data_IF_640034519418
#
_entry.id   IF_640034519418
#
_cell.length_a   1.000
_cell.length_b   1.000
_cell.length_c   1.000
_cell.angle_alpha   90.00
_cell.angle_beta   90.00
_cell.angle_gamma   90.00
#
_symmetry.space_group_name_H-M   'P 1'
#
loop_
_entity.id
_entity.type
_entity.pdbx_description
1 polymer ?
#
# COMPACT_ATOMS: atom_id res chain seq x y z
N UNK A 1 46.30 25.19 -6.18
CA UNK A 1 45.84 24.31 -4.96
C UNK A 1 44.72 24.64 -5.13
N UNK A 2 43.31 23.64 -5.31
CA UNK A 2 42.11 24.35 -4.60
C UNK A 2 42.00 24.18 -3.45
N UNK A 3 41.70 25.38 -2.28
CA UNK A 3 41.18 25.13 -1.01
C UNK A 3 40.35 24.41 -0.45
N UNK A 4 40.81 23.49 0.46
CA UNK A 4 39.91 22.64 0.82
C UNK A 4 38.30 23.28 1.27
N UNK A 5 37.14 22.55 0.73
CA UNK A 5 35.90 22.94 0.96
C UNK A 5 35.58 22.60 2.44
N UNK A 6 34.54 23.72 2.70
CA UNK A 6 34.35 23.12 4.26
C UNK A 6 33.21 21.98 4.41
N UNK A 7 32.93 21.50 5.64
CA UNK A 7 32.44 20.70 5.78
C UNK A 7 30.88 20.78 5.64
N UNK A 8 30.26 19.87 5.30
CA UNK A 8 28.72 20.37 5.23
C UNK A 8 28.03 20.51 6.39
N UNK A 9 26.99 21.46 6.68
CA UNK A 9 26.01 21.60 7.62
C UNK A 9 26.01 20.47 8.57
N UNK A 10 25.59 20.59 9.85
CA UNK A 10 25.33 19.54 10.69
C UNK A 10 23.67 19.63 10.10
N UNK A 11 23.44 18.34 10.21
CA UNK A 11 21.64 17.54 9.79
C UNK A 11 20.72 18.83 10.67
N UNK A 12 19.92 19.27 10.40
CA UNK A 12 19.00 20.06 11.12
C UNK A 12 17.96 19.24 12.02
N UNK A 13 18.00 19.48 13.41
CA UNK A 13 17.54 17.81 13.74
C UNK A 13 15.98 17.92 13.39
N UNK A 14 15.62 17.03 13.16
CA UNK A 14 13.96 16.12 12.53
C UNK A 14 13.12 16.80 13.73
N UNK A 15 12.47 17.58 13.60
CA UNK A 15 11.26 18.13 14.32
C UNK A 15 10.62 16.97 15.22
N UNK A 16 10.35 17.41 16.52
CA UNK A 16 10.11 16.01 17.38
C UNK A 16 8.99 15.72 16.69
N UNK A 17 8.84 14.58 16.61
CA UNK A 17 7.29 13.51 15.72
C UNK A 17 6.65 13.92 16.82
N UNK A 18 5.29 14.85 15.87
CA UNK A 18 4.14 15.14 17.10
C UNK A 18 3.39 13.85 17.74
N UNK A 19 3.25 13.69 18.85
CA UNK A 19 2.46 12.66 19.54
C UNK A 19 1.31 12.28 18.55
N UNK A 20 0.92 11.31 18.03
CA UNK A 20 0.20 10.91 17.27
C UNK A 20 -0.92 10.19 17.88
N UNK A 21 -1.85 11.62 18.02
CA UNK A 21 -3.09 11.65 19.56
C UNK A 21 -4.36 11.14 18.62
N UNK A 22 -4.83 9.71 18.94
CA UNK A 22 -6.41 9.62 19.02
C UNK A 22 -7.34 10.01 18.01
N UNK A 23 -6.80 10.24 16.32
CA UNK A 23 -7.19 10.69 15.52
C UNK A 23 -8.48 9.71 15.07
N UNK A 24 -7.91 8.72 15.02
CA UNK A 24 -8.56 7.33 14.41
C UNK A 24 -9.77 7.17 15.53
N UNK A 25 -10.35 7.82 16.65
CA UNK A 25 -11.55 7.18 17.29
C UNK A 25 -12.42 8.24 16.45
N UNK A 26 -11.97 9.65 16.00
CA UNK A 26 -12.96 10.44 15.64
C UNK A 26 -13.32 10.58 14.19
N UNK A 27 -12.70 9.51 13.50
CA UNK A 27 -12.60 9.03 12.14
C UNK A 27 -14.12 8.22 11.73
N UNK A 28 -14.42 7.33 13.01
CA UNK A 28 -15.27 6.56 12.91
C UNK A 28 -16.62 6.68 13.19
N UNK A 29 -16.99 8.25 13.88
CA UNK A 29 -18.23 8.39 13.67
C UNK A 29 -18.56 9.57 12.53
N UNK A 30 -17.43 9.64 11.67
CA UNK A 30 -17.80 9.96 10.21
C UNK A 30 -18.52 9.74 8.86
N UNK A 31 -18.61 7.99 9.29
CA UNK A 31 -19.22 6.84 9.00
C UNK A 31 -20.68 6.36 8.74
N UNK A 32 -21.26 7.20 7.96
CA UNK A 32 -22.90 7.51 7.67
C UNK A 32 -23.77 6.60 8.13
N UNK A 33 -23.47 5.05 8.51
CA UNK A 33 -24.44 4.24 8.54
C UNK A 33 -24.18 3.48 9.27
N UNK A 34 -24.98 2.46 9.95
CA UNK A 34 -24.69 1.65 10.85
C UNK A 34 -23.86 0.18 10.24
N UNK A 35 -24.31 -0.49 9.08
CA UNK A 35 -23.96 -0.79 8.85
C UNK A 35 -22.59 -0.77 8.19
N UNK A 36 -21.90 0.36 7.61
CA UNK A 36 -20.75 0.64 7.75
C UNK A 36 -19.62 0.65 8.80
N UNK A 37 -20.21 1.31 9.95
CA UNK A 37 -19.48 0.96 11.12
C UNK A 37 -19.76 -0.31 11.99
N UNK A 38 -20.44 -0.67 11.37
CA UNK A 38 -20.48 -2.68 11.75
C UNK A 38 -19.05 -3.21 10.83
N UNK A 39 -18.91 -2.97 9.49
CA UNK A 39 -18.13 -3.27 8.60
C UNK A 39 -16.68 -2.83 9.27
N UNK A 40 -16.27 -1.62 8.95
CA UNK A 40 -15.26 -0.94 10.38
C UNK A 40 -14.63 -1.84 11.15
N UNK A 41 -15.54 -2.07 12.55
CA UNK A 41 -15.14 -3.09 12.86
C UNK A 41 -14.80 -4.50 13.06
N UNK A 42 -15.54 -4.93 12.12
CA UNK A 42 -15.43 -6.77 11.40
C UNK A 42 -13.66 -6.30 10.88
N UNK A 43 -13.80 -5.13 10.27
CA UNK A 43 -12.37 -5.38 9.56
C UNK A 43 -10.95 -5.09 10.59
N UNK A 44 -11.45 -4.22 11.68
CA UNK A 44 -10.42 -3.94 12.69
C UNK A 44 -10.15 -5.30 13.70
N UNK A 45 -11.32 -6.11 13.63
CA UNK A 45 -11.13 -7.48 14.01
C UNK A 45 -10.73 -8.24 13.48
N UNK A 46 -10.98 -8.53 12.05
CA UNK A 46 -9.85 -9.27 11.42
C UNK A 46 -8.42 -9.21 11.07
N UNK A 47 -8.30 -8.10 11.41
CA UNK A 47 -6.63 -7.46 11.13
C UNK A 47 -5.95 -6.91 12.67
N UNK A 48 -6.69 -7.50 13.78
CA UNK A 48 -6.12 -7.68 15.17
C UNK A 48 -5.12 -8.59 15.11
N UNK A 49 -4.00 -7.98 15.07
CA UNK A 49 -2.60 -8.86 15.55
C UNK A 49 -2.24 -8.74 13.98
N UNK A 50 -2.28 -8.81 12.90
CA UNK A 50 -2.07 -9.02 11.70
C UNK A 50 -0.89 -7.62 11.36
N UNK A 51 0.83 -7.79 11.75
CA UNK A 51 1.93 -7.09 11.46
C UNK A 51 2.33 -7.36 10.29
N UNK A 52 1.84 -6.72 9.44
CA UNK A 52 2.22 -6.78 7.47
C UNK A 52 3.42 -6.16 7.39
N UNK A 53 3.79 -5.59 8.58
CA UNK A 53 5.46 -5.24 7.96
C UNK A 53 6.39 -6.18 8.86
N UNK A 54 6.02 -7.01 9.97
CA UNK A 54 6.94 -7.61 10.13
C UNK A 54 6.93 -9.21 9.15
N UNK A 55 5.88 -9.32 8.47
CA UNK A 55 5.87 -10.34 7.84
C UNK A 55 6.44 -10.43 6.77
N UNK A 56 6.21 -8.76 5.87
CA UNK A 56 7.38 -8.25 4.92
C UNK A 56 8.87 -8.62 5.45
N UNK A 57 9.15 -8.13 6.36
CA UNK A 57 10.53 -7.99 6.90
C UNK A 57 11.36 -9.31 6.60
N UNK A 58 10.34 -10.22 7.82
CA UNK A 58 10.35 -11.97 7.75
C UNK A 58 10.61 -12.25 6.14
N UNK A 59 10.21 -11.78 5.15
CA UNK A 59 9.93 -12.46 3.63
C UNK A 59 11.56 -12.34 3.42
N UNK A 60 12.15 -10.48 3.44
CA UNK A 60 13.39 -10.26 2.57
C UNK A 60 14.19 -10.80 3.90
N UNK A 61 14.22 -11.18 4.90
CA UNK A 61 15.42 -11.66 5.60
C UNK A 61 15.79 -12.86 5.43
N UNK A 62 17.07 -13.19 4.88
CA UNK A 62 17.60 -14.58 4.58
C UNK A 62 17.43 -15.00 3.02
N UNK A 63 16.74 -14.06 2.07
CA UNK A 63 16.95 -13.98 0.73
C UNK A 63 17.97 -13.04 0.39
N UNK A 64 18.61 -13.60 -0.98
CA UNK A 64 19.37 -12.61 -1.46
C UNK A 64 18.74 -11.51 -2.40
N UNK A 65 18.96 -10.52 -2.58
CA UNK A 65 18.95 -9.45 -3.65
C UNK A 65 18.76 -9.98 -4.72
N UNK A 66 17.59 -9.44 -5.67
CA UNK A 66 16.26 -9.13 -5.49
C UNK A 66 15.44 -9.89 -5.74
N UNK A 67 13.93 -9.38 -5.51
CA UNK A 67 12.86 -10.38 -5.81
C UNK A 67 12.76 -9.99 -8.12
N UNK A 68 12.86 -10.65 -8.44
CA UNK A 68 12.54 -10.50 -9.96
C UNK A 68 11.59 -10.18 -10.16
N UNK A 69 11.12 -9.32 -11.23
CA UNK A 69 9.56 -9.29 -11.84
C UNK A 69 10.08 -9.49 -12.94
N UNK A 70 9.24 -10.65 -13.43
CA UNK A 70 9.14 -11.04 -14.89
C UNK A 70 8.63 -10.19 -15.94
N UNK A 71 9.96 -9.33 -16.43
CA UNK A 71 9.56 -8.35 -17.87
C UNK A 71 8.37 -8.39 -18.52
N UNK A 72 7.36 -7.93 -18.99
CA UNK A 72 6.47 -8.41 -19.98
C UNK A 72 7.09 -8.32 -21.61
N UNK A 73 8.14 -7.02 -21.46
CA UNK A 73 9.18 -6.32 -22.85
C UNK A 73 9.63 -7.84 -22.95
N UNK A 74 8.80 -8.30 -24.52
CA UNK A 74 10.03 -9.95 -25.17
C UNK A 74 10.58 -10.44 -23.90
N UNK A 75 10.63 -11.90 -24.42
CA UNK A 75 11.29 -12.94 -24.18
C UNK A 75 13.06 -13.24 -24.90
N UNK A 76 13.16 -12.37 -23.34
CA UNK A 76 14.54 -11.96 -23.31
C UNK A 76 15.33 -10.49 -22.93
N UNK A 77 14.20 -9.56 -22.53
CA UNK A 77 14.60 -8.75 -21.42
C UNK A 77 14.93 -9.17 -20.17
N UNK A 78 15.91 -8.74 -19.56
CA UNK A 78 16.84 -9.19 -18.06
C UNK A 78 15.08 -8.15 -17.24
N UNK A 79 14.76 -9.69 -16.27
CA UNK A 79 14.09 -9.10 -14.98
C UNK A 79 13.82 -7.76 -14.23
N UNK A 80 13.25 -7.29 -14.06
CA UNK A 80 13.05 -5.99 -13.15
C UNK A 80 13.58 -6.60 -11.89
N UNK A 81 14.83 -5.77 -11.72
CA UNK A 81 15.82 -6.18 -10.06
C UNK A 81 15.62 -4.90 -9.14
N UNK A 82 14.62 -5.22 -7.86
CA UNK A 82 14.23 -4.87 -6.84
C UNK A 82 15.59 -4.52 -5.80
N UNK A 83 16.92 -3.98 -6.25
CA UNK A 83 17.96 -4.35 -5.35
C UNK A 83 17.93 -3.64 -4.21
N UNK A 84 17.23 -3.58 -3.41
CA UNK A 84 16.88 -2.79 -2.06
C UNK A 84 15.48 -3.66 -1.53
N UNK A 85 14.16 -4.14 -1.89
CA UNK A 85 13.53 -4.67 -1.60
C UNK A 85 12.52 -3.60 -1.01
N UNK A 86 12.25 -2.50 -1.75
CA UNK A 86 11.73 -1.32 -1.78
C UNK A 86 10.17 -1.52 -2.10
N UNK A 87 10.12 -2.17 -3.25
CA UNK A 87 8.68 -1.90 -3.48
C UNK A 87 7.80 -3.25 -2.31
N UNK A 88 8.71 -3.98 -1.41
CA UNK A 88 8.38 -4.72 -0.71
C UNK A 88 7.74 -3.91 0.49
N UNK A 89 7.80 -2.84 0.19
CA UNK A 89 7.65 -2.19 1.82
C UNK A 89 5.99 -2.10 1.87
N UNK A 90 5.56 -2.37 3.19
CA UNK A 90 4.63 -2.69 3.65
C UNK A 90 3.51 -1.17 4.56
N UNK A 91 2.80 -0.84 3.52
CA UNK A 91 1.85 0.28 3.84
C UNK A 91 0.69 -0.19 5.03
N UNK A 92 0.62 0.02 6.03
CA UNK A 92 -0.67 -0.24 6.08
C UNK A 92 -2.17 0.58 5.85
N UNK A 93 -3.10 0.32 5.60
CA UNK A 93 -4.53 0.56 4.93
C UNK A 93 -5.50 0.94 6.17
N UNK A 94 -6.17 1.59 6.76
CA UNK A 94 -7.07 2.04 7.72
C UNK A 94 -8.23 2.11 6.83
N UNK A 95 -9.51 1.39 7.29
CA UNK A 95 -10.96 1.10 6.73
C UNK A 95 -11.58 2.83 6.12
N UNK A 96 -11.35 3.46 7.26
CA UNK A 96 -12.23 5.29 6.92
C UNK A 96 -11.28 6.03 5.85
N UNK A 97 -10.25 6.10 6.09
CA UNK A 97 -9.01 6.35 4.70
C UNK A 97 -8.87 6.08 3.68
N UNK A 98 -9.29 4.73 3.56
CA UNK A 98 -9.24 3.92 2.86
C UNK A 98 -11.19 4.53 1.90
N UNK A 99 -11.87 3.86 2.30
CA UNK A 99 -13.61 4.00 1.97
C UNK A 99 -13.58 6.06 1.04
N UNK A 100 -12.73 6.84 1.80
CA UNK A 100 -12.73 7.76 1.86
C UNK A 100 -12.20 8.44 0.14
N UNK A 101 -11.12 7.96 -0.31
CA UNK A 101 -10.09 7.49 -1.32
C UNK A 101 -10.94 7.30 -2.05
N UNK A 102 -11.54 5.63 -2.34
CA UNK A 102 -12.09 4.97 -2.84
C UNK A 102 -13.31 6.06 -3.52
N UNK A 103 -13.76 6.61 -2.45
CA UNK A 103 -15.09 7.20 -2.87
C UNK A 103 -14.94 8.65 -3.82
N UNK A 104 -13.80 9.33 -2.95
CA UNK A 104 -13.52 10.29 -3.82
C UNK A 104 -12.48 10.20 -5.23
N UNK A 105 -12.53 9.10 -5.87
CA UNK A 105 -12.12 8.93 -7.40
C UNK A 105 -13.28 8.31 -7.86
N UNK A 106 -14.41 8.44 -7.30
CA UNK A 106 -16.33 8.41 -7.21
C UNK A 106 -16.81 6.75 -7.06
N UNK A 107 -15.67 6.11 -6.10
CA UNK A 107 -16.47 4.55 -5.67
C UNK A 107 -15.87 3.55 -6.53
N UNK A 108 -15.94 2.23 -6.23
CA UNK A 108 -16.40 0.89 -6.57
C UNK A 108 -17.80 0.70 -7.09
N UNK A 109 -18.34 1.24 -8.06
CA UNK A 109 -19.89 0.97 -9.07
C UNK A 109 -20.28 -0.28 -8.71
N UNK A 110 -21.75 0.10 -8.47
CA UNK A 110 -22.08 -1.60 -8.38
C UNK A 110 -22.04 -2.32 -9.49
N UNK A 111 -21.77 -3.25 -9.56
CA UNK A 111 -21.30 -4.80 -10.66
C UNK A 111 -19.96 -4.25 -11.30
N UNK A 112 -19.02 -3.58 -10.50
CA UNK A 112 -18.15 -3.14 -10.89
C UNK A 112 -16.93 -3.98 -10.53
N UNK A 113 -15.55 -4.18 -11.23
CA UNK A 113 -14.43 -5.11 -10.72
C UNK A 113 -13.20 -4.02 -10.21
N UNK A 114 -13.06 -4.11 -8.76
CA UNK A 114 -12.13 -3.65 -8.33
C UNK A 114 -10.75 -4.73 -7.68
N UNK A 115 -9.98 -3.92 -8.47
CA UNK A 115 -8.10 -5.09 -8.13
C UNK A 115 -7.66 -3.91 -7.02
N UNK A 116 -6.47 -4.70 -6.33
CA UNK A 116 -5.48 -3.91 -5.76
C UNK A 116 -4.25 -4.94 -5.90
N UNK A 117 -3.24 -4.47 -6.89
CA UNK A 117 -2.26 -4.78 -7.10
C UNK A 117 -0.48 -4.85 -5.82
N UNK A 118 -0.26 -5.90 -5.71
CA UNK A 118 0.52 -5.45 -3.70
C UNK A 118 -0.14 -5.39 -3.10
N UNK A 119 -1.39 -6.35 -3.05
CA UNK A 119 -2.04 -6.32 -2.22
C UNK A 119 -1.77 -6.84 -0.35
N UNK A 120 -0.72 -7.17 -0.11
CA UNK A 120 0.12 -7.56 0.99
C UNK A 120 -0.78 -8.41 1.72
N UNK A 121 -1.26 -7.75 3.36
CA UNK A 121 -2.28 -9.04 3.85
C UNK A 121 -3.84 -8.49 3.75
N UNK A 122 -4.43 -8.47 2.29
CA UNK A 122 -5.36 -7.72 1.92
C UNK A 122 -6.49 -6.70 2.88
N UNK A 123 -5.76 -5.81 3.58
CA UNK A 123 -6.35 -4.28 4.44
C UNK A 123 -7.03 -3.49 2.87
N UNK A 124 -6.48 -3.61 2.12
CA UNK A 124 -7.44 -2.96 0.59
C UNK A 124 -8.16 -3.40 0.07
N UNK A 125 -8.30 -4.97 0.31
CA UNK A 125 -8.83 -4.96 -1.01
C UNK A 125 -10.27 -5.80 0.10
N UNK A 126 -9.87 -6.23 1.22
CA UNK A 126 -10.99 -6.53 1.99
C UNK A 126 -11.81 -5.63 2.82
N UNK A 127 -11.23 -4.23 2.54
CA UNK A 127 -11.85 -2.56 3.43
C UNK A 127 -12.53 -2.66 2.05
N UNK A 128 -12.36 -2.50 0.79
CA UNK A 128 -12.80 -2.31 -0.33
C UNK A 128 -14.32 -2.95 -0.49
N UNK A 129 -14.15 -4.48 -0.22
CA UNK A 129 -15.17 -5.18 -0.47
C UNK A 129 -16.07 -5.44 0.64
N UNK A 130 -16.01 -4.52 1.89
CA UNK A 130 -16.87 -4.47 2.99
C UNK A 130 -17.41 -3.50 2.60
N UNK A 131 -16.64 -2.11 1.92
CA UNK A 131 -17.03 -0.85 2.09
C UNK A 131 -18.10 -0.84 0.80
N UNK A 132 -18.27 -1.63 -0.27
CA UNK A 132 -18.72 -1.57 -1.80
C UNK A 132 -19.44 -2.89 -1.84
N UNK A 133 -20.20 -3.32 -0.76
CA UNK A 133 -20.99 -4.57 -1.22
C UNK A 133 -21.48 -4.91 -2.40
N UNK A 134 -22.28 -4.37 -3.01
CA UNK A 134 -22.49 -4.21 -4.77
C UNK A 134 -21.38 -4.41 -5.87
N UNK A 135 -20.31 -4.38 -5.36
CA UNK A 135 -19.00 -4.55 -6.34
C UNK A 135 -19.14 -6.07 -7.05
N UNK A 136 -18.77 -6.47 -8.03
CA UNK A 136 -19.09 -7.35 -8.61
C UNK A 136 -17.73 -8.37 -8.04
N UNK A 137 -16.87 -8.01 -7.86
CA UNK A 137 -15.68 -8.85 -7.45
C UNK A 137 -14.50 -7.88 -7.04
N UNK A 138 -13.70 -8.20 -5.70
CA UNK A 138 -12.60 -7.41 -5.46
C UNK A 138 -11.30 -8.68 -5.49
N UNK A 139 -10.32 -8.06 -6.36
CA UNK A 139 -9.12 -8.75 -6.46
C UNK A 139 -7.80 -8.64 -5.94
N UNK A 140 -6.85 -9.27 -5.22
CA UNK A 140 -6.39 -9.16 -4.42
C UNK A 140 -4.93 -9.39 -4.79
N UNK A 141 -3.84 -9.53 -5.87
CA UNK A 141 -2.78 -9.88 -5.96
C UNK A 141 -1.53 -9.44 -4.97
N UNK A 142 -0.87 -10.49 -4.35
CA UNK A 142 0.61 -10.27 -3.55
C UNK A 142 1.48 -11.71 -3.86
N UNK A 143 2.75 -11.14 -4.11
CA UNK A 143 3.81 -11.80 -4.21
C UNK A 143 4.16 -12.50 -2.86
N UNK A 144 4.48 -11.77 -1.94
CA UNK A 144 4.70 -12.53 -0.47
C UNK A 144 3.95 -13.22 -0.11
N UNK A 145 4.26 -14.55 -0.13
CA UNK A 145 3.37 -16.02 0.51
C UNK A 145 2.75 -15.76 1.86
N UNK A 146 3.37 -15.00 2.64
CA UNK A 146 3.35 -14.79 4.32
C UNK A 146 2.26 -13.68 4.59
N UNK A 147 2.33 -12.80 3.67
CA UNK A 147 1.26 -11.77 3.54
C UNK A 147 0.16 -12.06 2.96
N UNK A 148 0.07 -13.31 1.80
CA UNK A 148 -0.85 -13.72 1.61
C UNK A 148 -1.98 -14.49 2.19
N UNK A 149 -1.13 -15.29 2.97
CA UNK A 149 -1.82 -16.52 4.07
C UNK A 149 -2.30 -15.03 4.87
N UNK A 150 -1.84 -13.98 5.44
CA UNK A 150 -2.50 -13.55 6.53
C UNK A 150 -3.63 -12.85 5.67
N UNK A 151 -3.84 -12.51 4.39
CA UNK A 151 -5.16 -11.73 3.82
C UNK A 151 -5.72 -13.28 3.57
N UNK A 152 -5.46 -14.48 3.47
CA UNK A 152 -6.42 -15.59 3.73
C UNK A 152 -7.21 -15.55 5.03
N UNK A 153 -6.64 -15.73 5.65
CA UNK A 153 -6.72 -15.88 7.39
C UNK A 153 -7.76 -14.66 7.49
N UNK A 154 -7.35 -13.28 7.57
CA UNK A 154 -8.21 -12.25 7.69
C UNK A 154 -9.90 -12.07 7.35
N UNK A 155 -9.54 -13.00 5.31
CA UNK A 155 -11.13 -13.21 5.14
C UNK A 155 -12.12 -14.34 5.76
N UNK A 156 -11.54 -15.05 6.04
CA UNK A 156 -11.74 -16.26 6.70
C UNK A 156 -12.46 -15.65 7.81
N UNK A 157 -11.95 -14.88 8.92
CA UNK A 157 -12.60 -13.93 10.57
C UNK A 157 -13.89 -13.59 9.57
N UNK A 158 -13.85 -12.66 8.23
CA UNK A 158 -14.72 -11.78 7.88
C UNK A 158 -16.16 -12.93 7.38
N UNK A 159 -15.64 -13.86 6.76
CA UNK A 159 -16.67 -14.76 6.83
C UNK A 159 -17.33 -15.33 7.37
N UNK A 160 -16.68 -15.98 8.62
CA UNK A 160 -17.27 -15.99 9.36
C UNK A 160 -18.09 -15.32 10.73
N UNK A 161 -17.93 -13.88 10.94
CA UNK A 161 -18.10 -13.15 11.25
C UNK A 161 -19.68 -12.62 10.36
N UNK A 162 -19.77 -12.94 9.17
CA UNK A 162 -20.85 -12.42 8.40
C UNK A 162 -21.84 -13.73 8.93
N UNK A 163 -21.58 -15.01 9.06
CA UNK A 163 -22.12 -15.96 9.24
C UNK A 163 -22.98 -15.77 10.50
N UNK A 164 -22.41 -15.41 11.46
CA UNK A 164 -22.69 -15.50 12.79
C UNK A 164 -23.97 -14.33 12.75
N UNK A 165 -24.55 -14.75 13.86
CA UNK A 165 -26.41 -13.65 14.84
C UNK A 165 -25.28 -12.32 14.02
N UNK A 166 -26.32 -11.58 13.65
CA UNK A 166 -26.31 -10.03 13.35
C UNK A 166 -26.30 -9.03 14.54
N UNK A 167 -26.38 -10.04 15.99
CA UNK A 167 -26.59 -9.55 17.17
C UNK A 167 -25.40 -9.91 18.21
N UNK A 168 -25.02 -10.94 17.81
CA UNK A 168 -23.80 -11.60 18.74
C UNK A 168 -22.38 -10.30 18.92
N UNK A 169 -22.46 -10.18 19.65
CA UNK A 169 -21.31 -9.94 20.18
C UNK A 169 -20.79 -11.17 20.33
N UNK A 170 -19.83 -11.62 19.49
CA UNK A 170 -19.15 -12.52 19.38
C UNK A 170 -17.73 -12.46 20.56
N UNK A 171 -17.78 -13.39 21.66
CA UNK A 171 -17.03 -13.43 22.90
C UNK A 171 -15.13 -12.89 21.91
N UNK A 172 -15.27 -12.17 21.53
CA UNK A 172 -13.33 -11.36 21.71
C UNK A 172 -14.15 -10.80 23.35
N UNK A 173 -13.60 -11.81 23.69
CA UNK A 173 -13.21 -11.55 25.48
C UNK A 173 -12.71 -9.94 25.58
N UNK A 174 -12.95 -8.89 25.62
CA UNK A 174 -12.44 -7.66 26.00
C UNK A 174 -10.91 -7.14 25.69
N UNK A 175 -10.53 -7.46 24.65
CA UNK A 175 -9.13 -6.85 24.53
C UNK A 175 -9.19 -5.10 24.67
N UNK A 176 -9.91 -4.78 25.25
CA UNK A 176 -10.05 -3.24 25.57
C UNK A 176 -10.65 -2.40 24.57
N UNK A 177 -11.70 -2.74 23.70
CA UNK A 177 -12.15 -1.63 22.95
C UNK A 177 -13.41 -1.18 23.42
N UNK A 178 -13.55 -1.00 25.04
CA UNK A 178 -14.33 0.28 25.55
C UNK A 178 -13.91 1.56 24.90
N UNK A 179 -14.76 2.07 24.88
CA UNK A 179 -15.06 3.60 24.42
C UNK A 179 -14.42 4.45 26.02
N UNK A 180 -13.79 4.23 26.55
CA UNK A 180 -13.02 4.57 27.67
C UNK A 180 -11.87 5.78 27.07
N UNK A 181 -12.66 7.07 27.37
CA UNK A 181 -11.70 8.15 27.27
C UNK A 181 -10.66 7.68 28.13
N UNK A 182 -9.61 8.24 27.42
CA UNK A 182 -8.18 7.82 27.69
C UNK A 182 -8.07 7.99 29.19
N UNK A 183 -7.30 7.80 30.33
CA UNK A 183 -6.63 8.32 31.61
C UNK A 183 -5.50 8.65 31.11
N UNK A 184 -5.65 9.92 31.63
CA UNK A 184 -4.17 10.40 31.43
C UNK A 184 -3.00 9.66 32.70
N UNK A 185 -2.18 8.20 32.19
CA UNK A 185 -0.93 8.10 32.30
C UNK A 185 0.29 8.87 33.26
N UNK A 186 0.10 9.17 34.18
CA UNK A 186 0.66 9.76 35.57
C UNK A 186 2.34 8.48 35.58
N UNK A 187 3.49 9.00 36.01
CA UNK A 187 4.67 8.49 35.62
C UNK A 187 4.84 7.32 36.37
N UNK A 188 5.55 6.32 36.51
CA UNK A 188 6.38 4.96 36.60
C UNK A 188 7.65 5.50 37.60
N UNK A 189 7.57 5.92 38.86
CA UNK A 189 8.63 6.35 39.40
C UNK A 189 9.48 4.97 39.52
N UNK A 190 10.60 5.02 39.48
CA UNK A 190 11.49 3.69 39.85
C UNK A 190 13.11 4.43 40.44
N UNK A 191 12.88 3.70 41.15
CA UNK A 191 13.84 3.82 42.56
C UNK A 191 15.05 3.07 41.84
N UNK A 192 16.04 4.13 41.98
CA UNK A 192 17.46 3.25 41.78
C UNK A 192 18.51 4.38 42.74
N UNK A 193 19.25 3.99 43.63
CA UNK A 193 20.02 4.14 44.63
C UNK A 193 21.20 4.90 43.73
N UNK A 194 22.00 5.88 44.87
CA UNK A 194 23.14 6.55 44.49
C UNK A 194 24.57 5.88 44.34
N UNK A 195 25.41 6.71 42.66
CA UNK A 195 27.11 7.03 43.66
C UNK A 195 27.73 7.76 42.41
N UNK A 196 27.79 8.85 42.77
CA UNK A 196 29.91 9.38 42.61
C UNK A 196 30.26 10.18 41.25
N UNK A 197 29.68 11.14 41.32
CA UNK A 197 31.61 11.96 41.15
C UNK A 197 32.32 12.41 39.65
N UNK A 198 32.75 13.69 39.89
CA UNK A 198 33.57 14.23 38.97
C UNK A 198 33.29 15.21 37.48
N UNK A 199 33.47 16.49 37.94
CA UNK A 199 34.34 17.29 37.29
C UNK A 199 35.34 17.84 35.83
N UNK A 200 34.76 18.27 35.28
CA UNK A 200 35.97 19.16 34.62
C UNK A 200 35.67 20.17 32.94
N UNK A 201 36.01 21.48 33.09
CA UNK A 201 36.14 22.02 32.38
C UNK A 201 35.32 22.76 30.99
N UNK A 202 34.88 23.96 30.49
CA UNK A 202 35.73 24.93 30.10
C UNK A 202 36.10 25.07 28.47
N UNK A 203 35.48 25.65 27.93
CA UNK A 203 35.37 27.66 27.91
C UNK A 203 35.71 27.85 26.55
N UNK A 204 34.81 29.14 26.29
CA UNK A 204 35.45 30.03 25.03
C UNK A 204 34.94 29.67 23.76
N UNK A 205 34.49 30.59 22.89
CA UNK A 205 34.26 32.08 22.22
C UNK A 205 34.03 31.77 20.80
N UNK A 206 33.49 32.91 20.73
CA UNK A 206 32.94 34.08 19.57
C UNK A 206 33.63 33.99 18.67
N UNK A 207 32.38 34.70 17.64
CA UNK A 207 32.72 36.18 16.82
C UNK A 207 33.33 35.46 15.18
N UNK A 208 33.01 35.46 13.86
CA UNK A 208 32.45 36.97 13.42
C UNK A 208 32.07 36.28 11.74
N UNK A 209 31.36 37.12 10.95
CA UNK A 209 31.18 37.77 9.96
C UNK A 209 31.51 37.15 8.39
N UNK A 210 30.19 37.53 7.75
CA UNK A 210 29.93 38.09 6.63
C UNK A 210 30.79 37.57 5.12
N UNK A 211 29.53 37.08 4.47
CA UNK A 211 29.88 38.00 2.89
C UNK A 211 30.35 37.27 1.82
N UNK A 212 29.32 36.91 0.69
CA UNK A 212 29.01 37.09 -0.62
C UNK A 212 29.92 36.49 -1.27
N UNK A 213 29.61 35.83 -2.38
CA UNK A 213 29.16 36.28 -3.84
C UNK A 213 29.56 34.80 -4.88
N UNK A 214 29.14 34.12 -6.09
CA UNK A 214 29.51 34.39 -7.22
C UNK A 214 29.73 32.26 -7.71
N UNK A 215 28.52 32.50 -8.30
CA UNK A 215 28.18 31.54 -9.39
C UNK A 215 29.80 30.49 -10.29
N UNK A 216 29.62 29.52 -10.41
CA UNK A 216 29.35 28.67 -12.26
C UNK A 216 29.34 27.11 -12.12
N UNK A 217 28.89 26.90 -13.23
CA UNK A 217 28.81 25.91 -13.62
C UNK A 217 30.15 25.29 -14.28
N UNK A 218 29.97 23.49 -14.30
CA UNK A 218 30.77 22.99 -15.88
C UNK A 218 30.96 21.42 -14.98
N UNK A 219 29.92 20.80 -16.00
CA UNK A 219 30.15 20.41 -17.22
C UNK A 219 31.01 18.92 -17.64
N UNK A 220 30.50 17.49 -17.68
CA UNK A 220 31.35 16.80 -18.53
C UNK A 220 31.87 15.73 -18.60
N UNK A 221 31.51 14.85 -19.20
CA UNK A 221 32.43 13.57 -19.80
C UNK A 221 32.21 12.32 -19.15
N UNK A 222 32.02 11.03 -19.70
CA UNK A 222 31.82 10.51 -20.91
C UNK A 222 32.43 9.35 -20.83
N UNK A 223 31.68 8.30 -20.92
CA UNK A 223 31.78 6.73 -21.74
C UNK A 223 32.97 6.16 -21.65
N UNK A 224 32.58 4.71 -21.10
CA UNK A 224 33.15 3.48 -21.94
C UNK A 224 32.42 2.22 -21.24
N UNK A 225 32.18 1.54 -22.21
CA UNK A 225 31.65 0.17 -22.59
C UNK A 225 32.92 -0.94 -22.59
N UNK A 226 32.82 -1.93 -21.70
CA UNK A 226 33.35 -2.96 -22.16
C UNK A 226 32.51 -4.52 -21.80
N UNK A 227 32.36 -5.60 -23.01
CA UNK A 227 32.23 -6.30 -22.85
C UNK A 227 32.66 -7.93 -22.08
N UNK A 228 31.96 -8.30 -21.82
CA UNK A 228 32.62 -10.04 -21.27
C UNK A 228 32.31 -10.59 -21.32
N UNK A 229 32.02 -11.95 -22.20
CA UNK A 229 31.30 -13.18 -22.54
C UNK A 229 32.05 -14.19 -21.33
N UNK A 230 30.86 -15.19 -20.88
CA UNK A 230 31.13 -15.88 -19.83
C UNK A 230 30.22 -17.00 -19.59
N UNK A 231 30.24 -18.09 -20.10
CA UNK A 231 29.09 -19.32 -19.84
C UNK A 231 29.54 -19.73 -18.78
N UNK A 232 28.28 -20.24 -18.07
CA UNK A 232 28.12 -21.31 -16.91
C UNK A 232 26.66 -21.49 -16.16
N UNK A 233 25.97 -22.34 -15.76
CA UNK A 233 26.03 -23.52 -16.31
C UNK A 233 26.06 -24.17 -14.50
N UNK A 234 24.81 -23.96 -14.49
CA UNK A 234 23.66 -24.80 -12.87
C UNK A 234 22.73 -24.58 -12.53
N UNK A 235 22.39 -25.99 -12.95
CA UNK A 235 21.18 -26.79 -12.40
C UNK A 235 20.59 -26.97 -11.06
N UNK A 236 18.85 -26.46 -10.53
CA UNK A 236 19.39 -26.77 -9.04
C UNK A 236 17.57 -26.66 -8.86
N UNK A 237 17.32 -27.86 -8.96
CA UNK A 237 16.00 -28.29 -7.83
C UNK A 237 14.63 -27.33 -6.98
N UNK A 238 14.03 -27.79 -8.15
CA UNK A 238 12.64 -27.29 -7.89
C UNK A 238 11.64 -28.00 -6.55
N UNK A 239 12.11 -26.88 -5.57
CA UNK A 239 10.69 -27.75 -4.54
C UNK A 239 9.36 -27.66 -4.60
N UNK A 240 8.68 -28.40 -4.99
CA UNK A 240 7.36 -28.10 -5.26
C UNK A 240 6.32 -28.42 -3.80
N UNK A 241 6.07 -27.19 -3.80
CA UNK A 241 4.79 -26.17 -2.64
C UNK A 241 4.26 -27.29 -3.31
N UNK A 242 3.30 -28.28 -2.20
CA UNK A 242 1.91 -29.16 -2.59
C UNK A 242 1.08 -28.50 -1.77
N UNK A 243 0.19 -27.18 -2.42
CA UNK A 243 -0.59 -26.42 -1.82
C UNK A 243 -1.65 -27.27 -1.96
N UNK A 244 -2.91 -27.52 -0.97
CA UNK A 244 -3.94 -28.40 -0.02
C UNK A 244 -5.03 -27.11 -0.92
N UNK A 245 -5.53 -26.68 -2.47
CA UNK A 245 -6.34 -26.03 -2.10
C UNK A 245 -8.04 -25.98 -1.93
N UNK A 246 -8.38 -25.33 -0.96
CA UNK A 246 -9.68 -25.37 -0.95
C UNK A 246 -10.52 -24.73 -2.01
N UNK A 247 -10.43 -25.34 -3.01
CA UNK A 247 -11.31 -25.32 -3.81
C UNK A 247 -12.54 -24.74 -3.73
N UNK A 248 -12.68 -23.43 -3.71
CA UNK A 248 -14.16 -22.59 -3.53
C UNK A 248 -14.18 -22.59 -4.71
N UNK A 249 -15.82 -23.26 -4.99
CA UNK A 249 -15.53 -23.20 -6.58
C UNK A 249 -16.58 -21.78 -6.88
N UNK A 250 -16.16 -21.34 -8.35
CA UNK A 250 -16.10 -20.28 -8.91
C UNK A 250 -18.15 -20.10 -9.39
N UNK A 251 -18.54 -19.31 -8.56
CA UNK A 251 -19.97 -19.48 -9.18
C UNK A 251 -19.91 -19.02 -11.20
N UNK A 252 -20.20 -19.88 -11.72
CA UNK A 252 -20.63 -19.44 -13.26
C UNK A 252 -21.44 -18.16 -13.53
N UNK A 253 -20.80 -17.47 -14.05
CA UNK A 253 -21.35 -16.27 -13.96
C UNK A 253 -22.51 -16.64 -15.67
N UNK A 254 -23.58 -16.36 -15.95
CA UNK A 254 -24.49 -16.32 -16.63
C UNK A 254 -24.94 -15.03 -17.13
N UNK A 255 -24.66 -14.69 -18.40
CA UNK A 255 -24.87 -13.19 -19.02
C UNK A 255 -26.27 -12.69 -18.96
N UNK A 256 -27.32 -12.78 -17.99
CA UNK A 256 -28.68 -12.29 -18.18
C UNK A 256 -28.64 -11.03 -17.77
N UNK A 257 -28.89 -9.72 -18.61
CA UNK A 257 -29.38 -8.09 -18.00
C UNK A 257 -30.22 -7.90 -17.26
N UNK A 258 -30.64 -8.65 -15.82
CA UNK A 258 -30.86 -8.55 -14.86
C UNK A 258 -30.64 -7.38 -14.51
N UNK A 259 -31.49 -6.78 -13.87
CA UNK A 259 -31.46 -5.59 -12.45
C UNK A 259 -30.59 -6.19 -11.56
N UNK A 260 -29.36 -5.90 -11.26
CA UNK A 260 -28.41 -6.15 -9.93
C UNK A 260 -29.18 -5.95 -9.07
N UNK A 261 -30.00 -7.17 -8.04
CA UNK A 261 -30.12 -7.23 -6.71
C UNK A 261 -29.29 -6.66 -5.94
N UNK A 262 -29.84 -5.13 -5.64
CA UNK A 262 -29.16 -4.94 -3.91
C UNK A 262 -28.52 -6.10 -3.23
N UNK A 263 -27.46 -5.97 -3.00
CA UNK A 263 -26.75 -6.95 -1.56
C UNK A 263 -27.30 -6.77 -0.27
N UNK A 264 -27.48 -7.79 0.02
CA UNK A 264 -28.22 -7.61 1.43
C UNK A 264 -27.42 -7.21 2.69
N UNK A 265 -28.38 -5.97 3.79
CA UNK A 265 -27.15 -5.35 4.51
C UNK A 265 -26.55 -6.02 4.94
N UNK A 266 -25.32 -5.38 5.27
CA UNK A 266 -24.10 -5.74 5.93
C UNK A 266 -23.33 -7.72 5.48
N UNK A 267 -23.53 -7.61 4.01
CA UNK A 267 -22.63 -8.48 3.25
C UNK A 267 -21.28 -7.89 2.98
N UNK A 268 -20.74 -8.64 1.70
CA UNK A 268 -19.16 -8.32 1.55
C UNK A 268 -19.68 -8.49 0.19
N UNK A 269 -18.58 -7.66 -0.54
CA UNK A 269 -18.84 -8.34 -1.64
C UNK A 269 -17.48 -9.55 -2.51
N UNK A 270 -17.93 -10.37 -3.30
CA UNK A 270 -16.80 -11.55 -3.41
C UNK A 270 -15.68 -10.80 -3.57
N UNK A 271 -14.81 -12.13 -3.34
CA UNK A 271 -13.30 -11.51 -3.19
C UNK A 271 -12.46 -12.70 -3.49
N UNK A 272 -11.56 -12.54 -4.42
CA UNK A 272 -10.66 -12.87 -4.73
C UNK A 272 -8.95 -13.11 -4.58
N UNK A 273 -8.46 -13.26 -3.47
CA UNK A 273 -7.03 -13.61 -3.35
C UNK A 273 -5.92 -14.26 -4.26
N UNK A 274 -4.95 -13.81 -4.34
CA UNK A 274 -3.92 -14.20 -5.58
C UNK A 274 -2.48 -14.63 -4.99
N UNK A 275 -2.12 -15.28 -4.95
CA UNK A 275 -0.60 -15.30 -4.77
C UNK A 275 0.58 -15.15 -5.96
N UNK A 276 0.84 -14.37 -6.00
CA UNK A 276 2.07 -14.15 -7.46
C UNK A 276 2.35 -12.99 -7.68
N UNK A 277 2.98 -12.56 -8.96
CA UNK A 277 3.43 -11.62 -9.62
C UNK A 277 2.72 -11.16 -10.52
N UNK A 278 2.14 -10.06 -9.75
CA UNK A 278 1.04 -9.00 -10.65
C UNK A 278 0.93 -9.44 -12.38
N UNK A 279 2.79 -8.64 -12.87
CA UNK A 279 3.03 -9.07 -14.48
C UNK A 279 2.95 -10.01 -14.65
N UNK A 280 3.07 -11.14 -14.30
CA UNK A 280 2.51 -12.45 -14.64
C UNK A 280 1.07 -12.65 -14.94
N UNK A 281 0.31 -12.38 -14.19
CA UNK A 281 -1.36 -12.12 -13.59
C UNK A 281 -2.33 -10.93 -14.79
N UNK A 282 -1.70 -10.69 -15.48
CA UNK A 282 -2.40 -9.61 -16.40
C UNK A 282 -4.07 -10.26 -16.84
N UNK A 283 -4.10 -11.46 -17.13
CA UNK A 283 -5.10 -12.01 -17.82
C UNK A 283 -6.17 -11.98 -16.18
N UNK A 284 -5.84 -11.78 -14.78
CA UNK A 284 -6.53 -12.25 -14.02
C UNK A 284 -6.95 -10.90 -13.53
N UNK A 285 -6.37 -9.85 -13.80
CA UNK A 285 -6.99 -8.20 -13.55
C UNK A 285 -7.23 -7.28 -14.72
N UNK A 286 -6.78 -7.57 -15.70
CA UNK A 286 -7.21 -6.63 -16.76
C UNK A 286 -8.36 -6.42 -17.21
N UNK A 287 -9.60 -7.38 -16.83
CA UNK A 287 -10.85 -6.82 -16.49
C UNK A 287 -11.29 -5.93 -15.74
N UNK A 288 -10.58 -5.60 -15.03
CA UNK A 288 -10.60 -4.44 -13.65
C UNK A 288 -11.42 -2.97 -14.18
N UNK A 289 -12.42 -2.77 -13.39
CA UNK A 289 -12.87 -0.96 -13.75
C UNK A 289 -11.96 -0.09 -12.87
N UNK A 290 -12.01 -0.61 -11.55
CA UNK A 290 -10.55 0.12 -10.87
C UNK A 290 -9.88 -0.69 -10.50
N UNK A 291 -8.42 -0.13 -10.62
CA UNK A 291 -6.92 -0.70 -10.12
C UNK A 291 -6.64 0.00 -9.43
N UNK A 292 -6.15 -0.41 -8.20
CA UNK A 292 -5.30 0.32 -6.87
C UNK A 292 -3.55 -0.39 -7.34
N UNK A 293 -2.82 0.66 -7.18
CA UNK A 293 -1.34 0.57 -6.99
C UNK A 293 -0.67 1.13 -5.72
N UNK A 294 -0.55 0.56 -4.64
CA UNK A 294 0.06 1.30 -3.53
C UNK A 294 2.23 1.38 -4.27
N UNK A 295 2.07 2.04 -5.16
CA UNK A 295 3.43 2.42 -5.93
C UNK A 295 4.69 3.21 -5.74
N UNK A 296 4.22 3.76 -4.40
CA UNK A 296 5.11 4.95 -3.91
C UNK A 296 6.87 3.77 -4.23
N UNK A 297 6.91 2.98 -3.39
CA UNK A 297 8.24 2.34 -3.19
C UNK A 297 8.40 1.22 -4.40
N UNK A 298 7.68 1.17 -5.56
CA UNK A 298 8.10 0.40 -6.83
C UNK A 298 9.20 1.17 -7.96
N UNK A 299 10.24 0.24 -8.14
CA UNK A 299 11.51 1.00 -8.62
C UNK A 299 10.69 1.69 -10.19
N UNK A 300 11.53 2.87 -10.94
CA UNK A 300 11.04 2.79 -12.13
C UNK A 300 10.24 2.12 -13.18
N UNK A 301 11.52 1.02 -13.59
CA UNK A 301 11.55 0.07 -14.35
C UNK A 301 9.89 -1.10 -14.05
N UNK A 302 9.87 -0.96 -13.10
CA UNK A 302 8.63 -1.90 -12.26
C UNK A 302 7.06 -1.40 -13.08
N UNK A 303 7.36 0.20 -12.66
CA UNK A 303 6.33 1.01 -12.71
C UNK A 303 6.29 1.29 -14.29
N UNK A 304 7.24 1.71 -15.03
CA UNK A 304 7.24 1.30 -16.30
C UNK A 304 6.67 0.11 -17.04
N UNK A 305 6.70 -1.70 -16.34
CA UNK A 305 6.16 -2.56 -16.88
C UNK A 305 4.57 -2.26 -16.17
N UNK A 306 4.48 -1.85 -15.20
CA UNK A 306 2.68 -2.01 -14.66
C UNK A 306 2.43 -0.74 -15.73
N UNK A 307 2.74 0.06 -16.16
CA UNK A 307 2.07 1.09 -17.10
C UNK A 307 1.75 0.74 -18.07
N UNK A 308 2.73 0.13 -19.35
CA UNK A 308 2.84 -1.16 -20.20
C UNK A 308 1.43 -2.21 -20.13
N UNK A 309 1.28 -3.09 -19.00
CA UNK A 309 0.75 -4.11 -18.65
C UNK A 309 -1.05 -3.63 -18.46
N UNK A 310 -0.97 -2.39 -18.16
CA UNK A 310 -2.18 -1.66 -17.53
C UNK A 310 -2.67 -1.53 -18.74
N UNK A 311 -2.25 -1.05 -20.13
CA UNK A 311 -2.75 -0.82 -21.64
C UNK A 311 -3.84 -2.42 -21.91
N UNK A 312 -3.90 -3.22 -20.89
CA UNK A 312 -4.95 -4.45 -21.58
C UNK A 312 -6.25 -4.21 -20.80
N UNK A 313 -6.08 -2.77 -19.27
CA UNK A 313 -7.46 -2.43 -18.67
C UNK A 313 -8.51 -2.26 -19.53
N UNK A 314 -9.81 -2.38 -19.87
CA UNK A 314 -10.42 -1.96 -20.22
C UNK A 314 -10.84 -0.48 -20.63
N UNK A 315 -11.12 0.03 -21.82
CA UNK A 315 -11.84 1.71 -21.98
C UNK A 315 -12.60 1.96 -20.55
N UNK A 316 -12.26 3.07 -20.10
CA UNK A 316 -12.64 4.02 -19.02
C UNK A 316 -12.25 3.39 -17.36
N UNK A 317 -11.74 1.95 -17.60
CA UNK A 317 -11.38 1.84 -16.55
C UNK A 317 -10.25 2.74 -15.67
N UNK A 318 -10.73 2.82 -14.71
CA UNK A 318 -9.39 3.87 -13.51
C UNK A 318 -8.28 3.17 -13.22
N UNK A 319 -7.16 4.12 -13.10
CA UNK A 319 -6.33 3.28 -12.40
C UNK A 319 -6.07 4.59 -11.42
N UNK A 320 -5.78 3.81 -9.89
CA UNK A 320 -5.56 4.47 -8.69
C UNK A 320 -3.55 4.39 -8.31
N UNK A 321 -2.96 5.28 -8.12
CA UNK A 321 -1.62 4.81 -8.30
C UNK A 321 -1.12 6.22 -7.37
N UNK A 322 0.56 5.92 -6.54
CA UNK A 322 1.13 6.73 -6.42
C UNK A 322 2.02 7.44 -7.28
N UNK A 323 2.11 7.90 -8.41
CA UNK A 323 2.96 8.12 -9.31
C UNK A 323 1.96 9.15 -10.22
N UNK A 324 3.00 10.28 -10.18
CA UNK A 324 2.34 11.73 -10.48
C UNK A 324 1.86 11.70 -11.90
N UNK A 325 2.39 10.55 -12.68
CA UNK A 325 2.38 10.05 -14.27
C UNK A 325 2.05 8.81 -14.31
N UNK A 326 1.08 8.24 -15.23
CA UNK A 326 0.34 7.19 -15.38
C UNK A 326 0.36 7.08 -16.78
N UNK A 327 1.38 5.92 -17.73
CA UNK A 327 1.02 5.87 -18.86
C UNK A 327 1.89 6.64 -19.78
N UNK A 328 2.53 6.31 -20.93
CA UNK A 328 2.71 7.50 -21.81
C UNK A 328 1.89 7.91 -23.03
N UNK A 329 0.27 8.05 -22.53
CA UNK A 329 -0.21 8.29 -23.80
C UNK A 329 -1.48 7.95 -23.49
N UNK A 330 -1.43 6.73 -23.01
CA UNK A 330 -3.03 5.53 -23.18
C UNK A 330 -3.90 5.88 -21.95
N UNK A 331 -3.27 7.11 -21.18
CA UNK A 331 -4.24 7.11 -20.03
C UNK A 331 -3.96 9.06 -20.03
N UNK A 332 -5.07 9.01 -19.63
CA UNK A 332 -5.79 10.63 -18.92
C UNK A 332 -5.58 11.00 -17.85
N UNK A 333 -4.79 11.93 -16.60
CA UNK A 333 -5.43 11.93 -15.17
C UNK A 333 -7.08 12.92 -15.60
N UNK A 334 -7.47 11.91 -14.27
CA UNK A 334 -9.24 12.31 -14.19
C UNK A 334 -9.51 13.09 -13.05
N UNK A 335 -10.15 13.57 -12.89
CA UNK A 335 -10.68 14.75 -11.51
C UNK A 335 -11.35 13.61 -10.49
N UNK A 336 -10.99 14.21 -9.26
CA UNK A 336 -11.44 13.40 -8.17
C UNK A 336 -13.33 14.27 -8.43
N UNK A 337 -14.29 13.28 -7.94
CA UNK A 337 -15.50 13.62 -7.64
C UNK A 337 -15.65 14.86 -6.19
N UNK A 338 -14.67 14.48 -5.04
CA UNK A 338 -14.60 15.43 -4.06
C UNK A 338 -13.72 16.61 -4.76
N UNK A 339 -13.78 17.54 -4.38
CA UNK A 339 -13.32 19.37 -4.57
C UNK A 339 -12.46 19.05 -3.52
N UNK A 340 -10.85 18.66 -3.94
CA UNK A 340 -9.68 19.63 -3.09
C UNK A 340 -9.63 20.89 -2.67
N UNK A 341 -9.19 21.38 -1.59
CA UNK A 341 -9.13 22.55 -1.36
C UNK A 341 -7.77 23.09 -2.64
N UNK A 342 -7.53 24.21 -3.37
CA UNK A 342 -6.76 24.82 -4.40
C UNK A 342 -5.61 25.02 -3.18
N UNK A 343 -4.48 24.72 -3.68
CA UNK A 343 -3.64 24.57 -4.97
C UNK A 343 -3.47 22.64 -5.48
N UNK A 344 -4.53 22.13 -5.19
CA UNK A 344 -3.68 20.95 -5.39
C UNK A 344 -4.12 20.57 -6.75
N UNK A 345 -3.44 19.33 -7.53
CA UNK A 345 -3.75 19.33 -8.80
C UNK A 345 -5.65 18.20 -8.77
N UNK A 346 -6.52 18.49 -9.90
CA UNK A 346 -7.83 17.92 -9.82
C UNK A 346 -7.77 15.96 -9.84
N UNK A 347 -6.71 15.66 -10.37
CA UNK A 347 -6.62 14.36 -10.08
C UNK A 347 -5.75 13.78 -9.01
N UNK A 348 -5.56 14.49 -7.82
CA UNK A 348 -4.58 13.53 -6.77
C UNK A 348 -5.54 13.56 -5.49
N UNK A 349 -5.48 13.32 -4.44
CA UNK A 349 -5.78 12.69 -3.61
C UNK A 349 -5.00 13.02 -2.35
N UNK A 350 -4.96 13.63 -1.66
CA UNK A 350 -4.03 12.98 -0.36
C UNK A 350 -5.03 12.40 0.83
N UNK A 351 -4.18 11.31 1.33
CA UNK A 351 -4.69 10.36 2.27
C UNK A 351 -3.79 10.37 3.64
N UNK A 352 -4.17 10.83 4.67
CA UNK A 352 -3.53 10.31 5.97
C UNK A 352 -3.17 8.49 6.11
N UNK A 353 -1.84 8.29 6.09
CA UNK A 353 -1.33 6.83 5.93
C UNK A 353 -0.75 6.34 7.91
N UNK A 354 -0.37 5.50 8.05
CA UNK A 354 0.41 4.98 8.90
C UNK A 354 1.38 5.56 9.12
N UNK A 355 1.95 6.16 7.94
CA UNK A 355 3.69 6.78 7.87
C UNK A 355 3.12 8.61 7.50
N UNK A 356 2.39 8.65 7.65
CA UNK A 356 2.35 9.93 7.36
C UNK A 356 0.92 10.76 5.71
N UNK A 357 1.04 11.59 5.32
CA UNK A 357 0.18 11.78 4.11
C UNK A 357 0.70 11.36 3.04
N UNK A 358 -0.10 10.44 2.66
CA UNK A 358 0.47 9.71 1.16
C UNK A 358 -0.71 10.61 -0.15
N UNK A 359 0.22 10.48 -1.22
CA UNK A 359 -0.61 11.22 -2.50
C UNK A 359 -0.56 10.18 -3.60
N UNK A 360 -2.30 10.14 -3.72
CA UNK A 360 -2.86 9.29 -4.74
C UNK A 360 -3.04 10.23 -6.29
N UNK A 361 -2.90 9.15 -7.11
CA UNK A 361 -3.25 10.03 -8.55
C UNK A 361 -4.08 9.61 -9.37
N UNK A 362 -5.01 9.68 -9.65
CA UNK A 362 -6.15 9.19 -10.71
C UNK A 362 -6.00 9.27 -12.14
N UNK A 363 -6.08 7.85 -12.86
CA UNK A 363 -6.05 7.90 -14.06
C UNK A 363 -7.05 7.16 -14.72
N UNK A 364 -7.88 7.22 -16.20
CA UNK A 364 -8.19 7.06 -16.92
C UNK A 364 -7.85 6.51 -18.07
N UNK A 365 -8.64 4.80 -18.38
CA UNK A 365 -7.82 4.61 -19.97
C UNK A 365 -8.46 5.21 -20.81
N UNK A 366 -8.06 5.36 -21.73
CA UNK A 366 -8.35 5.87 -23.00
C UNK A 366 -8.66 4.90 -23.94
N UNK A 367 -9.50 4.76 -24.96
CA UNK A 367 -10.07 4.45 -25.94
C UNK A 367 -8.93 4.28 -27.04
N UNK A 368 -8.12 3.07 -27.49
CA UNK A 368 -7.08 2.50 -27.83
C UNK A 368 -7.48 2.71 -29.79
#
# INVERSE_FOLDING_TARGET
PRPPQPPPPPPEPLPASRPVTCRLVAERTELESAPLRRACKRYDAAFCGVDGAALSQQYVKGRPPPPRWTSLMDAGTPPVEDHNFVSLTYGEAEFVPLRKLLRAVGGVRDGATFVDLGSGCGRVVLGAALAFPAAKLVVGVELVPQLHDAALSAHALLLDFLSGPADGCFGLQSCDLNDAAAPAHGGCAGASTASGGSTGAGGNGSATGSTAGGSNSSSGGGVSTGRAEGADGLAGGGSSCSGNGVAGASPALGGGSGAVRAPPPGSIAPVRLLCGDFLQTVGEWSSADVLLATSLCFPPELVSELEQAATALRQGARVICMQPCFGSGAFRPCSVVAPLPPPEPPHKVVMEMSFGDASFYLFERLPG
#
